data_IF_265495751850
#
_entry.id   IF_265495751850
#
_cell.length_a   1.000
_cell.length_b   1.000
_cell.length_c   1.000
_cell.angle_alpha   90.00
_cell.angle_beta   90.00
_cell.angle_gamma   90.00
#
_symmetry.space_group_name_H-M   'P 1'
#
loop_
_entity.id
_entity.type
_entity.pdbx_description
1 polymer ?
#
# COMPACT_ATOMS: atom_id res chain seq x y z
N UNK A 1 -1.83 16.87 -8.28
CA UNK A 1 -2.59 15.15 -9.04
C UNK A 1 -3.72 14.84 -8.01
N UNK A 2 -4.19 14.16 -8.90
CA UNK A 2 -5.67 13.63 -8.99
C UNK A 2 -5.54 12.12 -8.06
N UNK A 3 -6.48 12.09 -6.89
CA UNK A 3 -6.48 11.09 -6.25
C UNK A 3 -7.71 9.99 -6.41
N UNK A 4 -7.62 8.69 -6.40
CA UNK A 4 -9.19 8.01 -6.34
C UNK A 4 -10.40 8.24 -5.44
N UNK A 5 -10.16 9.47 -4.56
CA UNK A 5 -10.84 9.89 -3.76
C UNK A 5 -11.44 10.61 -4.17
N UNK A 6 -10.88 11.63 -5.25
CA UNK A 6 -11.48 13.10 -6.11
C UNK A 6 -12.11 12.55 -7.19
N UNK A 7 -11.71 11.42 -7.32
CA UNK A 7 -12.43 10.45 -8.60
C UNK A 7 -13.78 10.14 -8.07
N UNK A 8 -13.91 9.58 -7.22
CA UNK A 8 -14.72 8.94 -6.52
C UNK A 8 -15.71 10.26 -5.81
N UNK A 9 -15.64 11.00 -5.60
CA UNK A 9 -16.25 12.12 -4.81
C UNK A 9 -16.46 13.16 -5.99
N UNK A 10 -16.24 12.89 -7.46
CA UNK A 10 -16.45 14.03 -8.62
C UNK A 10 -17.27 13.00 -9.62
N UNK A 11 -17.60 11.90 -9.43
CA UNK A 11 -18.01 10.83 -10.77
C UNK A 11 -19.06 9.87 -9.58
N UNK A 12 -18.50 9.58 -8.26
CA UNK A 12 -19.35 8.88 -7.61
C UNK A 12 -18.63 7.09 -7.89
N UNK A 13 -17.89 7.00 -8.60
CA UNK A 13 -17.04 5.26 -8.84
C UNK A 13 -15.80 6.02 -9.15
N UNK A 14 -14.78 4.76 -9.14
CA UNK A 14 -13.10 5.05 -9.78
C UNK A 14 -12.65 4.57 -11.13
N UNK A 15 -14.47 4.01 -11.46
CA UNK A 15 -14.04 3.16 -12.75
C UNK A 15 -12.60 4.23 -13.62
N UNK A 16 -12.74 5.10 -13.74
CA UNK A 16 -11.93 5.99 -15.03
C UNK A 16 -10.54 6.56 -14.37
N UNK A 17 -10.56 6.06 -13.06
CA UNK A 17 -9.30 6.36 -12.48
C UNK A 17 -8.04 5.63 -12.65
N UNK A 18 -7.24 6.63 -12.99
CA UNK A 18 -5.45 5.62 -13.40
C UNK A 18 -4.76 6.82 -12.50
N UNK A 19 -3.82 5.87 -12.00
CA UNK A 19 -2.96 6.15 -10.90
C UNK A 19 -1.62 6.53 -11.39
N UNK A 20 -0.77 7.84 -11.43
CA UNK A 20 0.31 8.56 -11.96
C UNK A 20 1.30 7.86 -11.35
N UNK A 21 2.47 7.49 -11.97
CA UNK A 21 3.65 7.48 -11.48
C UNK A 21 4.90 8.61 -11.56
N UNK A 22 5.12 8.72 -10.26
CA UNK A 22 6.23 10.00 -10.48
C UNK A 22 7.32 9.64 -9.91
N UNK A 23 8.84 10.88 -9.85
CA UNK A 23 9.80 10.44 -8.98
C UNK A 23 9.59 9.69 -7.29
N UNK A 24 8.42 9.90 -7.17
CA UNK A 24 8.28 9.85 -5.48
C UNK A 24 7.85 8.28 -5.52
N UNK A 25 7.21 7.96 -6.71
CA UNK A 25 6.90 6.59 -6.60
C UNK A 25 7.79 5.85 -6.39
N UNK A 26 8.37 5.36 -5.14
CA UNK A 26 9.32 4.18 -4.89
C UNK A 26 9.23 3.02 -3.84
N UNK A 27 9.94 1.78 -4.25
CA UNK A 27 9.54 0.52 -3.89
C UNK A 27 9.17 0.43 -2.22
N UNK A 28 9.10 -0.78 -1.80
CA UNK A 28 9.16 -0.75 -0.27
C UNK A 28 9.25 -2.14 0.34
N UNK A 29 10.50 -2.54 0.93
CA UNK A 29 11.53 -3.33 1.62
C UNK A 29 10.35 -3.81 2.86
N UNK A 30 9.34 -3.48 3.28
CA UNK A 30 8.80 -3.85 4.85
C UNK A 30 7.95 -4.92 4.51
N UNK A 31 7.88 -5.86 5.40
CA UNK A 31 7.16 -7.68 5.21
C UNK A 31 5.98 -7.51 4.95
N UNK A 32 5.69 -8.67 3.99
CA UNK A 32 4.38 -8.83 3.45
C UNK A 32 3.62 -8.94 5.04
N UNK A 33 2.41 -8.34 5.01
CA UNK A 33 1.11 -8.19 6.54
C UNK A 33 1.96 -7.45 6.98
N UNK A 34 2.98 -6.59 7.57
CA UNK A 34 3.39 -5.68 8.30
C UNK A 34 2.73 -4.31 8.52
N UNK A 35 2.24 -3.77 9.52
CA UNK A 35 2.06 -2.14 9.61
C UNK A 35 2.82 -0.89 8.84
N UNK A 36 4.37 -1.71 8.74
CA UNK A 36 5.10 -0.73 7.63
C UNK A 36 4.74 -1.14 6.40
N UNK A 37 4.23 -1.94 5.91
CA UNK A 37 3.56 -2.11 4.25
C UNK A 37 2.50 -1.22 4.36
N UNK A 38 1.56 -1.76 4.91
CA UNK A 38 0.32 -0.79 5.54
C UNK A 38 0.16 0.41 5.28
N UNK A 39 1.43 1.43 5.94
CA UNK A 39 1.03 2.78 5.59
C UNK A 39 1.96 2.81 4.48
N UNK A 40 2.96 2.54 3.86
CA UNK A 40 3.45 2.52 2.50
C UNK A 40 2.37 2.62 1.35
N UNK A 41 1.24 1.64 1.43
CA UNK A 41 0.51 1.12 0.61
C UNK A 41 -0.54 2.23 1.20
N UNK A 42 -1.23 2.47 2.33
CA UNK A 42 -2.17 4.10 2.26
C UNK A 42 -1.55 4.89 1.74
N UNK A 43 -0.77 5.24 2.22
CA UNK A 43 -0.02 6.30 1.46
C UNK A 43 -0.15 6.70 0.10
N UNK A 44 0.45 5.23 -0.35
CA UNK A 44 0.44 5.21 -2.26
C UNK A 44 -0.89 5.85 -2.69
N UNK A 45 -2.09 5.38 -2.09
CA UNK A 45 -3.45 5.76 -2.18
C UNK A 45 -3.74 7.00 -2.08
N UNK A 46 -3.14 7.59 -1.15
CA UNK A 46 -3.37 8.89 -0.80
C UNK A 46 -3.06 9.98 -1.84
N UNK A 47 -1.73 9.51 -2.29
CA UNK A 47 -1.11 10.27 -2.84
C UNK A 47 -1.46 9.90 -4.78
N UNK A 48 -2.28 9.05 -4.83
CA UNK A 48 -2.87 8.54 -6.54
C UNK A 48 -1.94 7.72 -6.79
N UNK A 49 -1.04 7.21 -6.60
CA UNK A 49 -0.20 6.27 -6.89
C UNK A 49 -0.43 4.84 -7.22
N UNK A 50 0.35 4.62 -8.18
CA UNK A 50 -0.61 2.38 -7.80
C UNK A 50 -0.27 1.96 -6.86
N UNK A 51 -0.86 1.23 -6.25
CA UNK A 51 -0.76 0.19 -4.69
C UNK A 51 0.92 -0.50 -4.73
N UNK A 52 1.29 -1.37 -6.22
CA UNK A 52 1.84 -2.01 -6.02
C UNK A 52 2.93 -1.41 -6.75
N UNK A 53 4.68 -1.55 -6.42
CA UNK A 53 5.54 -1.28 -7.41
C UNK A 53 6.17 -2.52 -7.66
N UNK A 54 6.98 -2.35 -8.41
CA UNK A 54 7.36 -4.13 -9.28
C UNK A 54 8.43 -4.65 -8.27
N UNK A 55 9.24 -3.46 -7.89
CA UNK A 55 10.65 -4.04 -6.85
C UNK A 55 9.77 -4.02 -5.63
N UNK A 56 8.54 -3.65 -4.68
CA UNK A 56 8.06 -4.27 -3.66
C UNK A 56 8.56 -5.45 -3.67
N UNK A 57 8.57 -5.94 -1.86
CA UNK A 57 9.50 -6.59 -1.50
C UNK A 57 8.53 -7.96 -1.72
N UNK A 58 8.47 -9.01 -1.90
CA UNK A 58 7.18 -10.10 -2.39
C UNK A 58 7.51 -11.36 -1.69
N UNK A 59 8.86 -11.61 -0.73
CA UNK A 59 8.93 -12.71 -0.05
C UNK A 59 8.55 -12.56 1.49
N UNK A 60 8.35 -13.83 2.00
CA UNK A 60 7.95 -13.96 2.98
C UNK A 60 9.85 -14.29 4.34
N UNK A 61 10.78 -13.92 3.75
CA UNK A 61 11.90 -14.39 4.29
C UNK A 61 12.15 -13.76 5.44
N UNK A 62 12.85 -13.94 6.39
CA UNK A 62 12.81 -13.35 8.03
C UNK A 62 11.52 -12.88 8.33
N UNK A 63 10.44 -13.17 7.99
CA UNK A 63 9.20 -13.46 9.04
C UNK A 63 8.83 -14.70 10.17
N UNK A 64 9.46 -14.05 10.97
CA UNK A 64 9.38 -15.26 12.05
C UNK A 64 7.96 -15.24 12.79
N UNK A 65 6.67 -16.40 12.66
CA UNK A 65 5.36 -16.11 12.76
C UNK A 65 5.09 -15.48 14.02
N UNK A 66 4.00 -14.33 13.87
CA UNK A 66 4.04 -13.61 15.30
C UNK A 66 3.14 -14.91 15.75
N UNK A 67 3.56 -15.52 17.02
CA UNK A 67 2.76 -16.11 17.97
C UNK A 67 1.81 -15.52 18.50
N UNK A 68 0.68 -15.41 18.40
CA UNK A 68 -0.63 -14.92 19.70
C UNK A 68 -0.26 -15.59 20.70
N UNK A 69 -0.27 -15.30 21.50
CA UNK A 69 0.69 -16.04 22.87
C UNK A 69 -0.93 -15.76 23.57
N UNK A 70 -1.62 -16.88 23.75
CA UNK A 70 -2.42 -17.08 24.65
C UNK A 70 -1.80 -16.86 26.24
N UNK A 71 -1.09 -16.23 26.65
CA UNK A 71 0.03 -15.76 27.86
C UNK A 71 -0.38 -14.70 28.20
N UNK A 72 -1.55 -13.54 27.74
CA UNK A 72 -1.55 -12.30 27.96
C UNK A 72 -3.37 -12.12 29.13
N UNK A 73 -3.17 -13.30 29.55
CA UNK A 73 -4.03 -13.46 30.47
C UNK A 73 -3.97 -13.72 31.62
#
# INVERSE_FOLDING_TARGET
MRTVFDAILECGHDEDFVPQVTPDFKPTDAPAGSLAKLKVLAERVRMGFPLWHEDDRSDYSGLTGYRTTEDDL
#
